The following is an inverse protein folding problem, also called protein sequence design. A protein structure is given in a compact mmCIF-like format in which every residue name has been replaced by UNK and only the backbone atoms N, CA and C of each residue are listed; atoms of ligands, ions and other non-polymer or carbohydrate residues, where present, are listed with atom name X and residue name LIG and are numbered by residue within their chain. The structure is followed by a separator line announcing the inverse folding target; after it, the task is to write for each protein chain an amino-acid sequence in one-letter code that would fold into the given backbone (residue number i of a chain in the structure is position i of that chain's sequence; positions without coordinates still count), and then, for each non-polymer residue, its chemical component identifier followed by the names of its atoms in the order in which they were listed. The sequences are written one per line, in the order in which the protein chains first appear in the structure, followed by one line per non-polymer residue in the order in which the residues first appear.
data_IF_437819056553
#
_entry.id   IF_437819056553
#
_cell.length_a   1.000
_cell.length_b   1.000
_cell.length_c   1.000
_cell.angle_alpha   90.00
_cell.angle_beta   90.00
_cell.angle_gamma   90.00
#
_symmetry.space_group_name_H-M   'P 1'
#
loop_
_entity.id
_entity.type
_entity.pdbx_description
1 polymer ?
#
# COMPACT_ATOMS: atom_id res chain seq x y z
N UNK A 1 -9.25 -51.56 70.88
CA UNK A 1 -10.46 -52.46 72.05
C UNK A 1 -11.49 -51.38 71.89
N UNK A 2 -12.23 -51.21 71.82
CA UNK A 2 -13.52 -52.35 71.30
C UNK A 2 -14.48 -51.43 69.65
N UNK A 3 -14.80 -52.80 68.62
CA UNK A 3 -15.77 -53.18 68.19
C UNK A 3 -17.05 -52.70 68.35
N UNK A 4 -17.78 -51.84 66.99
CA UNK A 4 -18.49 -52.37 66.78
C UNK A 4 -20.14 -52.23 67.13
N UNK A 5 -21.14 -51.75 66.54
CA UNK A 5 -22.69 -52.59 66.96
C UNK A 5 -23.21 -52.53 65.63
N UNK A 6 -23.04 -53.80 64.97
CA UNK A 6 -24.48 -54.51 64.25
C UNK A 6 -25.39 -53.73 63.97
N UNK A 7 -25.64 -52.91 62.83
CA UNK A 7 -26.87 -52.57 61.90
C UNK A 7 -27.28 -53.44 61.08
N UNK A 8 -28.50 -54.06 60.90
CA UNK A 8 -28.96 -55.21 59.88
C UNK A 8 -28.54 -54.59 58.36
N UNK A 9 -28.08 -55.89 57.42
CA UNK A 9 -28.30 -55.84 56.27
C UNK A 9 -29.33 -54.61 55.49
N UNK A 10 -31.12 -54.38 56.21
CA UNK A 10 -31.75 -54.17 55.43
C UNK A 10 -31.52 -52.38 55.50
N UNK A 11 -31.05 -52.39 56.13
CA UNK A 11 -30.91 -50.55 56.30
C UNK A 11 -29.68 -50.05 55.25
N UNK A 12 -29.08 -50.68 54.77
CA UNK A 12 -27.94 -50.40 53.44
C UNK A 12 -28.62 -50.63 52.21
N UNK A 13 -29.54 -51.33 51.66
CA UNK A 13 -30.76 -51.50 50.78
C UNK A 13 -31.73 -50.50 50.90
N UNK A 14 -32.08 -49.96 51.62
CA UNK A 14 -33.14 -48.18 51.94
C UNK A 14 -32.32 -47.22 51.41
N UNK A 15 -30.96 -47.18 51.70
CA UNK A 15 -30.33 -45.84 51.12
C UNK A 15 -29.43 -46.09 49.53
N UNK A 16 -28.98 -47.28 49.03
CA UNK A 16 -29.11 -47.77 47.60
C UNK A 16 -30.52 -48.20 47.12
N UNK A 17 -30.96 -47.21 46.54
CA UNK A 17 -32.58 -47.37 45.74
C UNK A 17 -32.11 -48.43 44.76
N UNK A 18 -32.94 -49.60 44.71
CA UNK A 18 -33.38 -50.36 43.96
C UNK A 18 -32.32 -50.22 42.55
N UNK A 19 -31.50 -51.32 42.16
CA UNK A 19 -30.56 -51.45 41.48
C UNK A 19 -31.55 -52.57 40.49
N UNK A 20 -32.56 -52.03 39.64
CA UNK A 20 -33.04 -52.92 38.50
C UNK A 20 -31.85 -53.31 37.69
N UNK A 21 -31.97 -54.92 37.99
CA UNK A 21 -30.94 -55.64 37.13
C UNK A 21 -31.14 -55.48 35.84
N UNK A 22 -30.40 -54.23 35.12
CA UNK A 22 -30.85 -54.33 33.22
C UNK A 22 -30.70 -55.56 32.97
N UNK A 23 -31.44 -55.92 31.51
CA UNK A 23 -30.76 -57.12 31.16
C UNK A 23 -30.07 -57.04 30.31
N UNK A 24 -29.21 -58.00 30.07
CA UNK A 24 -27.80 -57.90 29.26
C UNK A 24 -28.06 -57.60 27.67
N UNK A 25 -29.26 -57.14 27.05
CA UNK A 25 -30.00 -56.91 25.93
C UNK A 25 -29.67 -55.19 26.28
N UNK A 26 -29.75 -54.80 26.89
CA UNK A 26 -29.95 -53.08 26.83
C UNK A 26 -28.30 -52.42 27.03
N UNK A 27 -27.58 -53.38 27.48
CA UNK A 27 -26.27 -52.52 27.86
C UNK A 27 -25.61 -53.04 26.33
N UNK A 28 -26.12 -54.00 25.11
CA UNK A 28 -25.90 -53.88 23.80
C UNK A 28 -26.70 -52.62 23.10
N UNK A 29 -27.52 -51.86 23.11
CA UNK A 29 -27.95 -50.75 22.59
C UNK A 29 -27.13 -49.34 22.93
N UNK A 30 -26.58 -49.07 23.69
CA UNK A 30 -25.70 -47.88 24.19
C UNK A 30 -24.63 -47.87 23.32
N UNK A 31 -24.14 -48.95 23.13
CA UNK A 31 -23.11 -48.98 21.77
C UNK A 31 -23.15 -48.51 20.25
N UNK A 32 -24.21 -48.21 19.82
CA UNK A 32 -24.62 -47.89 18.65
C UNK A 32 -24.57 -46.17 18.82
N UNK A 33 -23.11 -45.37 19.04
CA UNK A 33 -23.17 -44.16 18.53
C UNK A 33 -23.58 -44.29 16.69
N UNK A 34 -24.65 -43.94 16.44
CA UNK A 34 -25.45 -44.89 15.11
C UNK A 34 -24.59 -44.32 13.89
N UNK A 35 -24.14 -45.10 13.29
CA UNK A 35 -23.22 -45.49 11.93
C UNK A 35 -23.62 -44.43 11.16
N UNK A 36 -25.47 -43.93 10.88
CA UNK A 36 -25.59 -42.61 10.71
C UNK A 36 -25.30 -41.47 10.88
N UNK A 37 -24.86 -41.28 12.54
CA UNK A 37 -24.25 -39.98 13.18
C UNK A 37 -22.74 -39.72 13.10
N UNK A 38 -22.19 -40.63 12.78
CA UNK A 38 -20.53 -40.81 12.02
C UNK A 38 -20.85 -40.77 10.81
N UNK A 39 -21.57 -40.99 10.15
CA UNK A 39 -21.39 -40.59 8.54
C UNK A 39 -22.33 -39.27 8.79
N UNK A 40 -23.02 -38.51 9.65
CA UNK A 40 -23.29 -37.27 9.13
C UNK A 40 -22.29 -36.36 9.51
N UNK A 41 -21.35 -36.27 10.78
CA UNK A 41 -20.22 -35.83 11.00
C UNK A 41 -19.18 -36.10 9.80
N UNK A 42 -18.60 -37.24 9.69
CA UNK A 42 -18.26 -37.38 8.59
C UNK A 42 -18.28 -36.29 7.14
N UNK A 43 -19.17 -36.40 6.58
CA UNK A 43 -19.83 -35.85 5.68
C UNK A 43 -19.89 -34.46 5.85
N UNK A 44 -19.89 -33.20 7.00
CA UNK A 44 -19.68 -32.66 7.89
C UNK A 44 -18.35 -32.02 7.41
N UNK A 45 -17.43 -32.71 7.99
CA UNK A 45 -16.08 -32.62 8.10
C UNK A 45 -15.19 -32.71 6.99
N UNK A 46 -15.85 -33.77 6.22
CA UNK A 46 -15.63 -33.56 4.35
C UNK A 46 -16.13 -32.23 3.61
N UNK A 47 -16.95 -31.93 3.90
CA UNK A 47 -17.33 -30.39 3.48
C UNK A 47 -16.87 -29.98 4.13
N UNK A 48 -16.59 -29.42 5.20
CA UNK A 48 -15.87 -28.63 5.97
C UNK A 48 -14.42 -28.41 5.06
N UNK A 49 -13.17 -29.21 5.35
CA UNK A 49 -12.23 -29.38 4.65
C UNK A 49 -12.30 -29.83 3.30
N UNK A 50 -13.40 -30.00 2.24
CA UNK A 50 -13.50 -29.54 1.22
C UNK A 50 -13.35 -27.21 0.57
N UNK A 51 -13.99 -26.69 1.72
CA UNK A 51 -14.73 -25.73 1.28
C UNK A 51 -13.27 -24.91 2.50
N UNK A 52 -12.49 -25.37 3.31
CA UNK A 52 -10.70 -24.93 3.04
C UNK A 52 -10.28 -25.05 2.22
N UNK A 53 -10.45 -26.34 1.64
CA UNK A 53 -9.33 -26.59 0.46
C UNK A 53 -10.02 -25.87 -1.07
N UNK A 54 -11.24 -25.72 -1.08
CA UNK A 54 -11.36 -24.72 -2.41
C UNK A 54 -10.89 -23.27 -1.57
N UNK A 55 -10.98 -22.50 -0.55
CA UNK A 55 -10.72 -21.47 0.13
C UNK A 55 -8.99 -21.54 -0.23
N UNK A 56 -8.14 -22.17 0.02
CA UNK A 56 -6.59 -22.48 0.05
C UNK A 56 -6.53 -22.32 -2.01
N UNK A 57 -7.51 -23.18 -2.19
CA UNK A 57 -7.21 -22.89 -4.01
C UNK A 57 -7.70 -21.50 -4.63
N UNK A 58 -8.51 -21.18 -3.52
CA UNK A 58 -8.87 -19.48 -4.26
C UNK A 58 -7.90 -18.78 -4.00
N UNK A 59 -7.27 -18.55 -3.03
CA UNK A 59 -6.39 -18.30 -2.53
C UNK A 59 -4.85 -18.30 -3.52
N UNK A 60 -4.76 -19.11 -3.25
CA UNK A 60 -3.59 -19.96 -4.66
C UNK A 60 -3.93 -19.90 -6.31
N UNK A 61 -5.34 -19.33 -6.22
CA UNK A 61 -5.36 -18.86 -7.67
C UNK A 61 -6.12 -17.47 -7.72
N UNK A 62 -6.07 -16.72 -6.81
CA UNK A 62 -5.58 -15.47 -6.47
C UNK A 62 -4.60 -15.05 -6.82
N UNK A 63 -3.51 -15.76 -5.93
CA UNK A 63 -2.39 -15.91 -6.47
C UNK A 63 -1.27 -15.87 -7.42
N UNK A 64 -2.07 -16.76 -8.31
CA UNK A 64 -1.64 -17.34 -9.56
C UNK A 64 -2.53 -16.30 -10.73
N UNK A 65 -3.31 -15.83 -10.52
CA UNK A 65 -3.94 -14.62 -11.39
C UNK A 65 -3.42 -13.70 -11.39
N UNK A 66 -2.19 -13.04 -10.70
CA UNK A 66 -1.64 -12.60 -11.00
C UNK A 66 -0.49 -12.89 -12.12
N UNK A 67 -0.90 -12.46 -13.63
CA UNK A 67 0.35 -12.65 -14.47
C UNK A 67 1.39 -11.86 -14.62
N UNK A 68 2.63 -12.89 -14.24
CA UNK A 68 3.88 -13.02 -14.55
C UNK A 68 4.39 -12.56 -13.08
N UNK A 69 5.02 -14.08 -12.24
CA UNK A 69 5.76 -14.37 -11.93
C UNK A 69 7.14 -13.53 -12.14
N UNK A 70 7.28 -12.51 -10.42
CA UNK A 70 8.29 -12.29 -10.25
C UNK A 70 9.05 -13.58 -9.66
N UNK A 71 10.03 -14.05 -10.31
CA UNK A 71 11.36 -15.31 -10.17
C UNK A 71 12.44 -15.12 -10.57
N UNK A 72 12.76 -13.84 -11.16
CA UNK A 72 14.12 -13.15 -11.43
C UNK A 72 14.30 -11.85 -10.66
N UNK A 73 14.51 -11.64 -9.54
CA UNK A 73 14.23 -10.53 -8.67
C UNK A 73 15.12 -10.65 -7.66
N UNK A 74 15.25 -11.83 -7.19
CA UNK A 74 16.07 -11.86 -5.90
C UNK A 74 17.36 -11.62 -5.74
N UNK A 75 18.10 -12.33 -6.57
CA UNK A 75 19.93 -12.26 -5.98
C UNK A 75 20.55 -11.33 -6.58
N UNK A 76 19.90 -10.25 -7.59
CA UNK A 76 20.63 -9.40 -8.37
C UNK A 76 20.55 -8.05 -7.73
N UNK A 77 19.43 -7.58 -7.07
CA UNK A 77 18.78 -6.42 -6.29
C UNK A 77 19.12 -6.93 -5.14
N UNK A 78 19.47 -7.82 -4.89
CA UNK A 78 20.12 -7.62 -3.15
C UNK A 78 21.66 -7.09 -3.44
N UNK A 79 22.43 -7.52 -4.31
CA UNK A 79 23.63 -6.83 -4.34
C UNK A 79 23.48 -5.24 -5.25
N UNK A 80 22.44 -4.92 -5.66
CA UNK A 80 22.54 -3.76 -5.94
C UNK A 80 21.93 -2.36 -4.59
N UNK A 81 21.13 -3.12 -3.97
CA UNK A 81 21.14 -2.82 -2.31
C UNK A 81 21.68 -2.65 -1.39
N UNK A 82 22.73 -3.58 -1.20
CA UNK A 82 23.41 -4.03 -0.20
C UNK A 82 25.27 -3.80 -0.39
N UNK A 83 25.18 -2.97 -1.61
CA UNK A 83 26.83 -2.74 -1.44
C UNK A 83 26.79 -1.05 -0.82
N UNK A 84 27.30 -1.70 0.66
CA UNK A 84 27.79 -0.11 1.08
C UNK A 84 28.43 0.64 0.43
N UNK A 85 28.71 0.60 -0.73
CA UNK A 85 29.49 1.75 -1.76
C UNK A 85 28.69 2.65 -2.35
N UNK A 86 27.81 2.74 -2.03
CA UNK A 86 26.67 3.97 -2.34
C UNK A 86 26.64 5.41 -1.39
N UNK A 87 27.54 5.82 -1.11
CA UNK A 87 27.13 6.93 -0.15
C UNK A 87 25.94 7.39 -0.65
N UNK A 88 25.39 8.13 0.56
CA UNK A 88 24.02 9.04 0.52
C UNK A 88 24.26 9.98 -0.99
N UNK A 89 23.53 9.67 -1.68
CA UNK A 89 24.00 10.30 -3.38
C UNK A 89 23.08 11.41 -3.12
N UNK A 90 22.26 12.35 -1.59
CA UNK A 90 21.85 13.21 -1.29
C UNK A 90 23.49 14.41 -0.84
N UNK A 91 23.25 15.55 -1.46
CA UNK A 91 24.56 16.35 -1.43
C UNK A 91 24.68 16.57 0.51
N UNK A 92 25.95 16.22 1.13
CA UNK A 92 26.08 16.42 2.58
C UNK A 92 25.82 17.67 3.21
N UNK A 93 25.07 18.91 2.15
CA UNK A 93 24.95 19.82 3.01
C UNK A 93 23.32 19.75 3.39
N UNK A 94 22.57 18.96 2.76
CA UNK A 94 21.21 18.50 2.67
C UNK A 94 21.04 17.69 3.40
N UNK A 95 22.56 16.48 3.79
CA UNK A 95 22.04 15.29 4.97
C UNK A 95 22.24 15.96 6.96
N UNK A 96 23.27 16.94 6.54
CA UNK A 96 23.21 18.06 8.13
C UNK A 96 22.51 18.60 7.90
N UNK A 97 21.62 19.04 7.30
CA UNK A 97 20.57 20.20 7.75
C UNK A 97 19.76 19.24 8.02
N UNK A 98 19.08 18.10 7.61
CA UNK A 98 17.87 17.03 8.31
C UNK A 98 18.45 16.21 9.55
N UNK A 99 19.96 15.82 9.41
CA UNK A 99 20.03 15.15 10.56
C UNK A 99 19.97 16.54 12.02
N UNK A 100 20.39 17.63 11.67
CA UNK A 100 19.59 18.98 12.74
C UNK A 100 18.58 19.05 12.87
N UNK A 101 17.59 18.38 12.44
CA UNK A 101 15.89 18.58 12.57
C UNK A 101 15.44 18.06 13.44
N UNK A 102 14.99 18.33 14.61
CA UNK A 102 14.38 17.77 15.45
C UNK A 102 13.35 17.15 15.31
N UNK A 103 12.81 17.26 13.73
CA UNK A 103 11.88 16.19 13.00
C UNK A 103 12.35 14.85 12.91
N UNK A 104 12.77 14.96 12.26
CA UNK A 104 14.28 13.68 11.96
C UNK A 104 14.66 12.66 13.45
N UNK A 105 15.21 13.04 14.42
CA UNK A 105 15.40 12.61 15.46
C UNK A 105 14.46 11.58 15.99
N UNK A 106 12.95 12.07 15.99
CA UNK A 106 11.83 11.44 16.16
C UNK A 106 12.18 10.07 15.25
N UNK A 107 12.14 10.33 13.77
CA UNK A 107 12.43 9.19 12.90
C UNK A 107 13.37 8.11 13.01
N UNK A 108 14.11 8.45 14.00
CA UNK A 108 15.26 7.33 14.22
C UNK A 108 14.48 5.98 14.86
N UNK A 109 13.29 6.20 15.54
CA UNK A 109 12.92 5.32 16.06
C UNK A 109 11.96 4.05 14.90
N UNK A 110 11.82 4.51 14.15
CA UNK A 110 11.50 3.09 13.08
C UNK A 110 11.74 2.70 12.35
N UNK A 111 11.65 1.45 12.50
CA UNK A 111 12.48 0.56 11.96
C UNK A 111 12.33 -0.16 10.52
N UNK A 112 10.80 0.03 10.45
CA UNK A 112 10.73 -0.77 9.61
C UNK A 112 10.17 0.15 7.74
N UNK A 113 9.77 -0.22 6.74
CA UNK A 113 9.65 0.53 5.89
C UNK A 113 8.41 0.57 5.34
N UNK A 114 7.42 -0.33 6.07
CA UNK A 114 5.94 -0.15 6.18
C UNK A 114 5.40 1.01 7.16
N UNK A 115 6.42 1.15 8.49
CA UNK A 115 5.94 2.39 9.46
C UNK A 115 6.46 3.57 8.88
N UNK A 116 7.67 3.88 8.30
CA UNK A 116 7.83 5.55 7.40
C UNK A 116 6.46 5.10 6.44
N UNK A 117 5.90 4.57 5.69
CA UNK A 117 4.72 4.74 4.24
C UNK A 117 3.63 5.00 5.23
N UNK A 118 3.03 4.18 7.05
CA UNK A 118 2.42 4.92 7.16
C UNK A 118 2.20 6.61 8.00
N UNK A 119 3.71 6.93 8.07
CA UNK A 119 3.79 8.11 8.82
C UNK A 119 3.91 9.14 8.05
N UNK A 120 4.50 8.29 6.43
CA UNK A 120 4.10 9.45 5.11
C UNK A 120 2.58 9.69 5.17
N UNK A 121 1.82 8.85 5.22
CA UNK A 121 0.53 9.07 4.95
C UNK A 121 -0.65 10.35 5.99
N UNK A 122 0.16 10.01 7.18
CA UNK A 122 -0.28 10.48 8.22
C UNK A 122 0.19 12.41 8.53
N UNK A 123 1.52 12.47 8.01
CA UNK A 123 1.94 13.99 8.36
C UNK A 123 2.69 14.28 6.77
N UNK A 124 2.89 13.87 5.68
CA UNK A 124 3.50 14.58 4.69
C UNK A 124 1.59 15.29 3.52
N UNK A 125 1.64 16.70 3.86
CA UNK A 125 0.71 16.77 3.24
C UNK A 125 1.46 17.45 1.58
N UNK A 126 2.67 17.44 1.57
CA UNK A 126 3.43 18.02 0.17
C UNK A 126 4.60 17.78 -0.33
N UNK A 127 5.04 17.52 -1.39
CA UNK A 127 6.38 17.25 -2.00
C UNK A 127 7.55 18.16 -2.21
N UNK A 128 7.48 19.08 -1.68
CA UNK A 128 8.76 20.24 -1.79
C UNK A 128 9.77 19.59 -0.63
N UNK A 129 10.98 19.64 -1.10
CA UNK A 129 11.89 19.13 0.25
C UNK A 129 12.37 19.78 0.91
N UNK A 130 11.97 21.49 0.93
CA UNK A 130 12.19 22.43 1.95
C UNK A 130 10.62 22.70 2.10
N UNK A 131 10.60 23.34 3.20
CA UNK A 131 9.44 24.37 3.22
C UNK A 131 9.44 25.21 3.01
N UNK A 132 8.55 26.16 2.26
CA UNK A 132 8.53 27.06 1.43
C UNK A 132 7.95 28.47 2.18
N UNK A 133 8.74 29.70 1.54
CA UNK A 133 7.23 31.04 2.09
C UNK A 133 6.22 30.56 1.68
N UNK A 134 4.97 30.62 1.77
CA UNK A 134 3.48 30.38 1.40
C UNK A 134 3.44 30.98 0.04
N UNK A 135 3.67 32.11 -0.02
CA UNK A 135 3.67 33.46 -0.57
C UNK A 135 4.66 33.61 -1.85
N UNK A 136 5.88 32.98 -1.96
CA UNK A 136 7.16 32.78 -3.07
C UNK A 136 7.34 31.50 -3.25
N UNK A 137 6.56 30.45 -4.07
CA UNK A 137 6.54 29.29 -4.16
C UNK A 137 7.77 28.83 -5.17
N UNK A 138 8.26 29.97 -5.57
CA UNK A 138 8.94 29.34 -6.82
C UNK A 138 10.42 30.10 -6.39
N UNK A 139 10.93 30.66 -5.35
CA UNK A 139 11.95 31.30 -4.61
C UNK A 139 12.83 29.54 -4.22
N UNK A 140 13.59 29.24 -4.94
CA UNK A 140 14.27 28.32 -5.32
C UNK A 140 15.33 28.06 -3.60
N UNK A 141 15.80 29.24 -2.97
CA UNK A 141 15.99 28.44 -1.79
C UNK A 141 15.50 29.76 -0.70
N UNK A 142 14.83 29.42 0.55
CA UNK A 142 14.42 30.05 1.81
C UNK A 142 15.59 30.64 2.10
N UNK A 143 15.54 31.77 3.20
CA UNK A 143 16.82 31.80 3.30
C UNK A 143 17.39 31.12 4.72
N UNK A 144 16.33 30.34 5.62
CA UNK A 144 16.43 29.21 6.47
C UNK A 144 15.84 27.98 5.14
N UNK A 145 16.70 26.72 5.25
CA UNK A 145 16.55 25.52 4.84
C UNK A 145 15.78 24.70 5.71
N UNK A 146 14.78 24.89 6.00
CA UNK A 146 14.19 24.15 6.66
C UNK A 146 13.32 22.86 6.15
N UNK A 147 14.21 21.52 6.40
CA UNK A 147 13.70 20.61 5.47
C UNK A 147 12.34 20.19 5.68
N UNK A 148 11.36 19.54 5.09
CA UNK A 148 10.17 19.14 4.91
C UNK A 148 10.15 17.72 5.49
N UNK A 149 8.93 17.16 6.06
CA UNK A 149 8.68 16.33 6.83
C UNK A 149 9.09 15.11 5.65
N UNK A 150 8.25 15.32 4.40
CA UNK A 150 8.78 14.35 3.05
C UNK A 150 9.95 13.66 2.90
N UNK A 151 11.16 15.12 2.93
CA UNK A 151 12.75 14.83 3.01
C UNK A 151 13.12 13.99 3.57
N UNK A 152 13.09 14.55 5.26
CA UNK A 152 13.06 13.84 6.76
C UNK A 152 13.02 12.31 6.32
N UNK A 153 11.37 11.67 5.77
CA UNK A 153 11.42 10.82 5.85
C UNK A 153 11.44 10.20 4.30
N UNK A 154 12.08 10.26 3.28
CA UNK A 154 12.93 10.21 2.20
C UNK A 154 14.38 10.02 2.84
N UNK A 155 14.74 10.83 3.69
CA UNK A 155 16.24 10.25 4.46
C UNK A 155 16.48 9.01 5.10
N UNK A 156 14.95 8.70 5.72
CA UNK A 156 15.28 8.01 6.48
C UNK A 156 15.12 6.66 6.15
N UNK A 157 14.24 6.70 4.89
CA UNK A 157 14.39 5.07 3.47
C UNK A 157 15.57 4.97 3.58
N UNK A 158 16.38 6.08 3.22
CA UNK A 158 17.99 6.32 2.57
C UNK A 158 18.37 5.38 4.00
N UNK A 159 18.64 5.84 5.29
CA UNK A 159 18.98 4.81 6.42
C UNK A 159 18.76 3.86 6.77
N UNK A 160 17.36 3.11 6.42
CA UNK A 160 17.02 2.00 6.61
C UNK A 160 17.40 0.92 5.22
N UNK A 161 17.54 1.12 4.24
CA UNK A 161 18.04 0.63 2.82
C UNK A 161 16.87 -0.75 3.04
N UNK A 162 15.52 -0.13 2.57
CA UNK A 162 14.39 -1.17 2.26
C UNK A 162 14.84 -1.86 1.58
N UNK A 163 14.19 -3.74 1.31
CA UNK A 163 13.86 -3.36 0.02
C UNK A 163 13.46 -3.68 -1.09
N UNK A 164 13.81 -4.04 -2.37
CA UNK A 164 13.20 -4.11 -4.07
C UNK A 164 11.66 -4.62 -3.23
N UNK A 165 11.40 -5.79 -2.50
CA UNK A 165 9.87 -6.10 -2.11
C UNK A 165 9.27 -5.29 -1.44
N UNK A 166 9.89 -4.77 -0.36
CA UNK A 166 9.04 -4.00 0.60
C UNK A 166 8.78 -2.59 -0.08
N UNK A 167 9.40 -1.75 -1.06
CA UNK A 167 9.69 -0.66 -2.02
C UNK A 167 8.56 -0.93 -2.46
N UNK A 168 8.16 -2.41 -3.46
CA UNK A 168 7.29 -2.65 -4.02
C UNK A 168 5.33 -2.77 -3.63
N UNK A 169 5.46 -3.42 -2.57
CA UNK A 169 4.75 -3.34 -1.68
C UNK A 169 3.89 -2.06 -1.30
N UNK A 170 5.12 -1.13 -1.20
CA UNK A 170 4.54 0.63 -0.79
C UNK A 170 4.12 1.07 -2.10
N UNK A 171 5.07 0.73 -3.06
CA UNK A 171 4.10 1.77 -4.64
C UNK A 171 2.91 0.77 -5.01
N UNK A 172 2.46 0.16 -4.21
CA UNK A 172 1.32 -0.68 -4.67
C UNK A 172 0.28 -0.31 -4.02
N UNK A 173 0.47 0.05 -3.24
CA UNK A 173 -0.64 0.64 -2.31
C UNK A 173 -1.40 2.15 -3.04
N UNK A 174 -2.52 2.43 -3.37
CA UNK A 174 -2.99 3.03 -4.26
C UNK A 174 -3.64 4.04 -3.08
N UNK A 175 -3.70 3.91 -2.09
CA UNK A 175 -4.22 4.91 -0.99
C UNK A 175 -3.67 6.08 -0.54
N UNK A 176 -2.14 5.96 -1.28
CA UNK A 176 -1.09 6.73 -0.85
C UNK A 176 -0.47 7.55 -1.46
N UNK A 177 -0.81 8.44 -2.71
CA UNK A 177 0.06 9.14 -3.25
C UNK A 177 0.94 9.84 -3.05
N UNK A 178 1.23 9.83 -1.59
CA UNK A 178 2.38 11.22 -1.38
C UNK A 178 3.71 9.65 -1.13
N UNK A 179 3.38 8.69 -0.74
CA UNK A 179 4.13 7.33 -0.44
C UNK A 179 4.78 7.13 -1.52
N UNK A 180 3.88 7.05 -2.97
CA UNK A 180 4.36 6.63 -4.12
C UNK A 180 5.27 7.54 -4.27
N UNK A 181 5.06 8.93 -4.32
CA UNK A 181 5.60 9.54 -4.98
C UNK A 181 7.56 9.94 -4.22
N UNK A 182 7.29 9.84 -3.07
CA UNK A 182 8.39 9.83 -1.68
C UNK A 182 9.10 8.73 -2.34
N UNK A 183 9.01 7.18 -2.58
CA UNK A 183 9.23 6.06 -2.87
C UNK A 183 10.11 5.93 -4.51
N UNK A 184 9.19 6.90 -5.55
CA UNK A 184 10.35 7.02 -7.27
C UNK A 184 11.05 7.68 -6.27
N UNK A 185 10.90 8.65 -5.81
CA UNK A 185 12.15 9.79 -5.95
C UNK A 185 13.30 8.93 -5.18
N UNK A 186 13.08 7.99 -4.22
CA UNK A 186 14.14 7.29 -3.58
C UNK A 186 14.51 6.46 -4.29
N UNK A 187 13.88 5.91 -5.22
CA UNK A 187 14.49 4.94 -5.88
C UNK A 187 15.23 5.54 -7.06
N UNK A 188 14.71 6.95 -7.64
CA UNK A 188 15.47 7.72 -8.51
C UNK A 188 16.99 8.44 -8.32
N UNK A 189 17.06 8.38 -6.63
CA UNK A 189 18.38 8.62 -6.22
C UNK A 189 19.01 7.25 -6.23
N UNK A 190 19.12 6.24 -5.86
CA UNK A 190 19.62 4.82 -5.74
C UNK A 190 20.07 3.86 -6.74
N UNK A 191 18.86 4.11 -7.49
CA UNK A 191 18.74 2.57 -8.48
C UNK A 191 19.34 2.92 -9.99
N UNK A 192 20.12 1.94 -10.46
CA UNK A 192 20.78 1.83 -11.73
C UNK A 192 19.97 2.55 -13.00
N UNK A 193 20.22 3.22 -13.71
CA UNK A 193 19.39 4.13 -14.88
C UNK A 193 18.52 2.89 -15.55
N UNK A 194 19.57 1.73 -15.49
CA UNK A 194 18.68 0.60 -16.62
C UNK A 194 17.80 -0.24 -16.17
N UNK A 195 17.73 -0.14 -14.91
CA UNK A 195 16.37 -0.59 -14.10
C UNK A 195 15.85 0.51 -13.20
N UNK A 196 15.73 1.77 -13.75
CA UNK A 196 15.03 2.85 -13.26
C UNK A 196 13.27 2.90 -13.90
N UNK A 197 13.29 2.38 -15.08
CA UNK A 197 12.35 1.87 -16.21
C UNK A 197 11.50 1.47 -15.90
N UNK A 198 11.71 0.16 -15.18
CA UNK A 198 10.95 -1.34 -14.70
C UNK A 198 10.24 -0.92 -13.63
N UNK A 199 10.52 0.49 -12.31
CA UNK A 199 10.33 0.67 -11.75
C UNK A 199 8.85 1.84 -11.89
N UNK A 200 9.15 2.80 -12.61
CA UNK A 200 8.44 3.97 -13.26
C UNK A 200 7.44 3.10 -14.07
N UNK A 201 7.57 2.58 -14.92
CA UNK A 201 6.64 2.24 -15.79
C UNK A 201 5.38 2.18 -15.69
N UNK A 202 4.97 1.70 -14.45
CA UNK A 202 3.40 1.29 -13.91
C UNK A 202 2.51 3.16 -13.23
N UNK A 203 3.38 4.15 -12.67
CA UNK A 203 3.37 4.70 -12.17
C UNK A 203 3.21 6.33 -13.16
N UNK A 204 4.10 6.19 -14.19
CA UNK A 204 3.75 7.68 -14.72
C UNK A 204 2.77 7.93 -15.67
N UNK A 205 1.56 6.67 -15.56
CA UNK A 205 -0.14 7.00 -15.57
C UNK A 205 -0.81 7.70 -14.53
N UNK A 206 -0.39 7.73 -13.32
CA UNK A 206 -1.07 7.85 -12.21
C UNK A 206 -1.54 9.49 -12.43
N UNK A 207 -2.71 9.13 -12.41
CA UNK A 207 -3.70 10.87 -12.20
C UNK A 207 -4.15 11.18 -10.47
N UNK A 208 -3.49 10.41 -9.66
CA UNK A 208 -3.53 10.69 -8.36
C UNK A 208 -3.03 12.24 -8.08
N UNK A 209 -4.03 13.34 -7.36
CA UNK A 209 -3.32 14.98 -6.84
C UNK A 209 -2.63 14.20 -5.72
N UNK A 210 -1.28 15.35 -5.92
CA UNK A 210 -0.22 15.58 -4.98
C UNK A 210 -0.11 17.17 -4.97
N UNK A 211 -0.04 17.95 -4.13
CA UNK A 211 0.80 19.17 -3.40
C UNK A 211 1.98 18.99 -3.43
N UNK A 212 2.84 20.24 -4.51
CA UNK A 212 3.98 20.11 -4.22
C UNK A 212 4.34 21.26 -3.39
N UNK A 213 3.81 22.45 -2.95
CA UNK A 213 4.44 23.51 -1.85
C UNK A 213 3.48 23.50 -1.06
N UNK A 214 2.55 22.55 -0.71
CA UNK A 214 1.41 22.78 0.43
C UNK A 214 0.42 23.94 0.98
N UNK A 215 0.05 24.49 -0.46
CA UNK A 215 -0.58 25.81 -0.34
C UNK A 215 -2.02 25.42 -1.18
N UNK A 216 -2.08 24.32 -1.94
CA UNK A 216 -2.69 23.74 -2.67
C UNK A 216 -2.61 24.75 -4.39
N UNK A 217 -1.89 25.83 -4.22
CA UNK A 217 -1.60 26.34 -5.49
C UNK A 217 -1.16 25.35 -6.49
N UNK A 218 0.20 24.42 -6.33
CA UNK A 218 0.57 23.95 -7.18
C UNK A 218 0.20 22.32 -6.66
N UNK A 219 -0.20 22.06 -7.63
CA UNK A 219 -0.67 20.25 -7.58
C UNK A 219 -0.32 20.04 -8.41
N UNK A 220 0.16 18.78 -8.71
CA UNK A 220 0.66 17.87 -10.21
C UNK A 220 -0.40 16.22 -9.70
N UNK A 221 -0.65 16.06 -10.92
CA UNK A 221 -0.70 14.56 -10.44
C UNK A 221 0.68 13.43 -10.41
N UNK A 222 0.75 12.35 -9.46
CA UNK A 222 1.80 11.41 -9.48
C UNK A 222 2.68 11.25 -10.34
N UNK A 223 1.67 10.75 -11.19
CA UNK A 223 1.97 9.85 -13.12
C UNK A 223 2.94 11.28 -13.47
N UNK A 224 2.47 12.74 -13.55
CA UNK A 224 2.84 13.94 -13.83
C UNK A 224 4.58 13.78 -12.85
N UNK A 225 4.46 13.78 -11.65
CA UNK A 225 5.69 13.70 -10.98
C UNK A 225 6.38 12.79 -11.28
N UNK A 226 6.39 11.62 -11.44
CA UNK A 226 6.90 10.62 -11.63
C UNK A 226 7.87 10.81 -13.18
N UNK A 227 7.14 11.46 -14.06
CA UNK A 227 7.85 11.70 -15.47
C UNK A 227 8.66 12.91 -15.48
N UNK A 228 8.43 13.75 -14.45
CA UNK A 228 9.35 14.85 -13.75
C UNK A 228 10.71 14.15 -13.41
N UNK A 229 10.54 12.78 -12.39
CA UNK A 229 11.69 12.89 -11.94
C UNK A 229 12.99 11.79 -12.84
N UNK A 230 12.12 11.04 -14.09
CA UNK A 230 12.83 10.51 -14.95
C UNK A 230 13.53 12.12 -15.79
N UNK A 231 12.71 12.82 -16.46
CA UNK A 231 13.44 13.75 -17.39
C UNK A 231 14.36 14.68 -16.47
N UNK A 232 13.49 15.23 -15.33
CA UNK A 232 14.91 16.65 -15.27
C UNK A 232 15.90 15.98 -14.15
N UNK A 233 16.55 16.83 -14.67
CA UNK A 233 17.98 17.12 -13.62
C UNK A 233 17.76 17.38 -11.99
N UNK A 234 17.06 17.95 -11.67
CA UNK A 234 16.59 18.42 -10.82
C UNK A 234 14.96 18.66 -10.03
N UNK A 235 15.00 18.64 -8.74
CA UNK A 235 13.35 19.08 -8.46
C UNK A 235 13.56 19.81 -7.68
N UNK A 236 12.83 20.66 -7.32
CA UNK A 236 13.11 22.38 -6.42
C UNK A 236 14.16 22.43 -5.74
N UNK A 237 15.13 22.65 -7.05
CA UNK A 237 16.42 22.94 -5.89
C UNK A 237 17.42 21.49 -5.24
N UNK A 238 17.01 20.61 -5.34
CA UNK A 238 17.70 19.05 -5.49
C UNK A 238 18.03 18.65 -6.45
N UNK A 239 19.28 18.63 -6.54
CA UNK A 239 20.11 17.89 -7.76
C UNK A 239 19.79 15.93 -7.65
N UNK A 240 19.70 15.85 -8.57
CA UNK A 240 19.68 13.90 -8.82
C UNK A 240 21.12 13.61 -9.43
N UNK A 241 21.25 12.69 -9.32
CA UNK A 241 22.30 11.60 -9.83
C UNK A 241 22.42 12.01 -11.00
N UNK A 242 23.60 13.14 -11.60
CA UNK A 242 23.64 13.07 -13.39
C UNK A 242 23.50 11.56 -13.80
N UNK A 243 22.68 11.33 -14.96
CA UNK A 243 22.20 10.72 -15.83
C UNK A 243 22.98 10.84 -17.46
N UNK A 244 23.59 10.09 -18.24
CA UNK A 244 23.93 10.16 -20.05
C UNK A 244 23.12 10.71 -20.39
N UNK A 245 23.71 11.73 -21.17
CA UNK A 245 22.58 12.09 -22.22
C UNK A 245 21.70 10.55 -22.99
N UNK A 246 22.41 10.04 -23.60
CA UNK A 246 22.00 8.71 -23.96
C UNK A 246 20.88 7.83 -23.22
N UNK A 247 21.20 7.23 -22.09
CA UNK A 247 20.16 7.16 -20.95
C UNK A 247 18.85 8.05 -20.80
N UNK A 248 19.19 9.32 -20.73
CA UNK A 248 17.63 10.65 -20.56
C UNK A 248 17.63 10.35 -21.88
N UNK A 249 17.70 9.95 -23.38
CA UNK A 249 17.03 9.48 -24.89
C UNK A 249 16.09 8.63 -24.24
N UNK A 250 16.52 7.37 -23.71
CA UNK A 250 15.95 6.25 -23.86
C UNK A 250 15.13 6.28 -22.94
N UNK A 251 14.93 6.68 -21.84
CA UNK A 251 13.86 7.32 -21.04
C UNK A 251 12.83 8.05 -21.50
N UNK A 252 13.21 9.12 -22.30
CA UNK A 252 12.36 10.01 -22.69
C UNK A 252 11.94 8.95 -24.20
N UNK A 253 12.26 8.31 -25.00
CA UNK A 253 11.76 7.76 -25.96
C UNK A 253 10.70 6.51 -25.32
N UNK A 254 10.88 5.76 -24.16
CA UNK A 254 9.95 4.72 -23.74
C UNK A 254 8.87 5.26 -22.87
N UNK A 255 9.11 6.46 -22.79
CA UNK A 255 8.21 7.32 -22.07
C UNK A 255 6.91 8.03 -23.00
N UNK A 256 7.67 8.46 -23.99
CA UNK A 256 6.54 8.94 -25.15
C UNK A 256 5.82 7.39 -26.03
N UNK A 257 6.98 6.13 -25.88
CA UNK A 257 6.20 5.27 -26.73
C UNK A 257 4.63 4.59 -26.03
N UNK A 258 4.96 4.74 -24.25
CA UNK A 258 3.68 4.43 -23.63
C UNK A 258 2.36 5.48 -23.27
N UNK A 259 2.85 6.87 -23.23
CA UNK A 259 1.82 7.44 -23.64
C UNK A 259 1.26 7.60 -24.74
N UNK A 260 1.69 6.88 -25.81
CA UNK A 260 1.21 7.12 -27.06
C UNK A 260 0.46 5.85 -26.96
N UNK A 261 0.56 4.54 -26.30
CA UNK A 261 -0.02 3.65 -26.33
C UNK A 261 -1.54 3.66 -25.14
N UNK A 262 -1.26 4.78 -24.02
CA UNK A 262 -2.35 5.06 -23.37
C UNK A 262 -3.48 5.63 -24.32
N UNK A 263 -2.72 6.84 -25.01
CA UNK A 263 -3.78 8.05 -26.23
C UNK A 263 -4.85 7.51 -26.70
N UNK A 264 -4.26 6.07 -27.41
CA UNK A 264 -4.49 5.36 -28.70
C UNK A 264 -5.62 4.40 -27.80
N UNK A 265 -5.79 4.44 -26.64
CA UNK A 265 -6.96 3.17 -26.20
C UNK A 265 -8.46 3.76 -25.82
N UNK A 266 -9.11 2.97 -26.92
CA UNK A 266 -10.30 3.67 -27.10
C UNK A 266 -11.31 4.04 -25.76
N UNK A 267 -10.83 3.59 -24.48
CA UNK A 267 -11.56 4.35 -23.28
C UNK A 267 -11.38 5.59 -22.93
N UNK A 268 -10.10 6.43 -23.53
CA UNK A 268 -9.78 7.19 -23.06
C UNK A 268 -10.51 7.95 -23.93
N UNK A 269 -10.63 8.22 -25.37
CA UNK A 269 -11.46 8.86 -25.94
C UNK A 269 -13.07 9.10 -25.63
N UNK A 270 -13.20 7.86 -25.58
CA UNK A 270 -15.04 7.98 -24.34
C UNK A 270 -15.04 9.37 -23.24
N UNK A 271 -14.06 8.94 -22.35
CA UNK A 271 -13.80 10.12 -21.67
C UNK A 271 -13.69 11.23 -21.91
N UNK A 272 -12.77 11.85 -23.05
CA UNK A 272 -12.58 13.28 -23.62
C UNK A 272 -13.56 13.92 -24.41
N UNK A 273 -14.15 12.51 -25.03
CA UNK A 273 -15.95 12.82 -25.65
C UNK A 273 -16.60 13.42 -24.66
N UNK A 274 -16.88 12.66 -23.36
CA UNK A 274 -18.09 12.75 -22.57
C UNK A 274 -17.78 14.09 -21.55
N UNK A 275 -16.58 14.43 -21.41
CA UNK A 275 -15.61 15.53 -21.40
C UNK A 275 -16.15 16.86 -21.51
N UNK A 276 -15.83 16.67 -23.08
CA UNK A 276 -16.30 17.62 -24.08
C UNK A 276 -18.05 18.35 -23.77
N UNK A 277 -18.79 17.49 -23.44
CA UNK A 277 -20.16 17.20 -23.53
C UNK A 277 -20.76 18.11 -22.64
N UNK A 278 -19.81 18.23 -21.43
CA UNK A 278 -19.93 19.24 -20.27
C UNK A 278 -19.53 20.35 -19.82
N UNK A 279 -19.36 21.38 -20.90
CA UNK A 279 -19.68 22.74 -20.18
C UNK A 279 -21.22 23.77 -21.07
N UNK A 280 -21.74 23.00 -21.77
CA UNK A 280 -22.70 23.18 -22.44
C UNK A 280 -24.25 23.65 -21.79
N UNK A 281 -24.48 23.03 -20.86
CA UNK A 281 -26.02 22.65 -20.07
C UNK A 281 -25.56 23.22 -18.96
N UNK A 282 -24.91 23.86 -18.38
CA UNK A 282 -24.96 24.50 -17.02
C UNK A 282 -25.56 25.98 -17.47
N UNK A 283 -25.17 26.60 -18.42
CA UNK A 283 -25.48 28.15 -18.75
C UNK A 283 -26.81 27.95 -19.63
N UNK A 284 -27.42 26.75 -19.94
CA UNK A 284 -28.38 26.88 -20.44
C UNK A 284 -29.44 26.37 -19.12
N UNK A 285 -29.54 25.43 -17.92
CA UNK A 285 -30.05 25.70 -16.85
C UNK A 285 -30.32 27.07 -16.22
N UNK A 286 -29.19 27.63 -16.82
CA UNK A 286 -29.07 29.09 -15.51
C UNK A 286 -29.95 30.05 -16.21
N UNK A 287 -30.27 30.28 -17.44
CA UNK A 287 -31.29 31.09 -18.90
C UNK A 287 -32.64 30.64 -18.23
N UNK A 288 -32.69 29.38 -17.73
CA UNK A 288 -34.38 28.81 -17.40
C UNK A 288 -34.89 29.39 -16.30
N UNK A 289 -34.07 29.39 -15.05
CA UNK A 289 -34.89 30.37 -14.20
C UNK A 289 -34.97 31.86 -13.60
N UNK A 290 -34.59 32.51 -14.91
CA UNK A 290 -34.56 33.74 -14.82
C UNK A 290 -36.26 34.28 -15.58
N UNK A 291 -36.72 33.32 -16.27
CA UNK A 291 -37.78 33.78 -17.11
C UNK A 291 -39.25 32.95 -16.05
N UNK A 292 -39.54 32.33 -14.89
CA UNK A 292 -40.35 32.02 -14.36
C UNK A 292 -41.10 32.90 -13.09
N UNK A 293 -41.17 33.94 -13.43
CA UNK A 293 -41.20 34.80 -12.56
C UNK A 293 -42.40 36.25 -13.14
N UNK A 294 -43.23 36.22 -13.03
CA UNK A 294 -44.43 37.48 -13.02
C UNK A 294 -45.82 37.26 -13.66
N UNK A 295 -46.39 36.83 -12.77
CA UNK A 295 -48.19 37.10 -13.57
C UNK A 295 -48.60 36.65 -12.51
N UNK A 296 -49.23 37.86 -11.72
CA UNK A 296 -50.34 38.31 -10.61
C UNK A 296 -51.76 37.30 -10.49
N UNK A 297 -51.98 37.29 -9.34
CA UNK A 297 -53.96 37.73 -9.03
C UNK A 297 -53.49 37.75 -7.34
#
# INVERSE_FOLDING_TARGET
YQHNPSWSKEAVARKYGKRSFLNRKDVLSQSTFTRESRLKQHRLLVRYISTILLLVALVEFCVDSFPHRIRGFDDIERKVFTDVTYPYRLSEGIANEIRSSTYFNGLIALRHAADVASHIQEEVTFLSPYVGDTDKPESLAPRARVPSKGLCLLFRLMTLHPTGHELGVILQQRDNPYARCIILMYLRFLCPVTKLWKWFRKHVTDEEQVDIVGNGRKTMSAGAFARKLLTDGQFMGVYFPRLAQAQVADLKANLTELLAQYSNTPLLDSRKRNARRTPRNEERERGRVEKGGTRDE
#
